data_IF_634064509412
#
_entry.id   IF_634064509412
#
_cell.length_a   1.000
_cell.length_b   1.000
_cell.length_c   1.000
_cell.angle_alpha   90.00
_cell.angle_beta   90.00
_cell.angle_gamma   90.00
#
_symmetry.space_group_name_H-M   'P 1'
#
loop_
_entity.id
_entity.type
_entity.pdbx_description
1 polymer ?
#
# COMPACT_ATOMS: atom_id res chain seq x y z
N UNK A 1 35.15 -6.58 1.25
CA UNK A 1 33.65 -6.78 1.22
C UNK A 1 33.22 -5.14 0.89
N UNK A 2 32.33 -4.51 0.12
CA UNK A 2 32.04 -3.03 -0.09
C UNK A 2 31.37 -2.14 1.07
N UNK A 3 31.59 -0.95 1.43
CA UNK A 3 31.46 -0.53 2.27
C UNK A 3 29.69 -0.67 2.37
N UNK A 4 28.93 -0.58 1.57
CA UNK A 4 27.76 -0.95 1.31
C UNK A 4 27.67 -2.40 1.71
N UNK A 5 27.63 -3.24 1.59
CA UNK A 5 27.38 -4.67 1.92
C UNK A 5 28.06 -4.81 3.18
N UNK A 6 28.82 -3.92 4.26
CA UNK A 6 29.03 -3.95 5.22
C UNK A 6 27.70 -3.03 5.96
N UNK A 7 27.14 -2.26 5.67
CA UNK A 7 25.95 -1.56 6.22
C UNK A 7 24.87 -1.86 6.43
N UNK A 8 24.77 -2.40 5.16
CA UNK A 8 23.79 -3.03 4.83
C UNK A 8 23.06 -4.78 5.40
N UNK A 9 24.40 -5.26 6.05
CA UNK A 9 24.96 -6.80 6.94
C UNK A 9 24.68 -6.22 8.43
N UNK A 10 24.49 -4.89 8.49
CA UNK A 10 24.78 -4.56 10.07
C UNK A 10 23.32 -4.95 10.96
N UNK A 11 23.93 -5.92 12.40
CA UNK A 11 22.49 -6.17 12.82
C UNK A 11 21.39 -5.68 13.30
N UNK A 12 21.75 -4.47 13.73
CA UNK A 12 20.74 -3.39 13.84
C UNK A 12 19.55 -3.13 12.65
N UNK A 13 20.30 -2.71 11.68
CA UNK A 13 19.89 -2.93 10.14
C UNK A 13 18.57 -4.27 10.28
N UNK A 14 19.34 -5.54 10.56
CA UNK A 14 19.00 -6.85 10.05
C UNK A 14 17.73 -6.99 11.12
N UNK A 15 18.05 -6.46 12.18
CA UNK A 15 16.41 -6.47 13.60
C UNK A 15 15.56 -6.23 13.33
N UNK A 16 15.60 -4.77 12.22
CA UNK A 16 14.62 -3.44 11.91
C UNK A 16 13.82 -5.00 10.78
N UNK A 17 14.70 -5.71 10.09
CA UNK A 17 13.86 -6.54 8.93
C UNK A 17 13.21 -7.63 9.29
N UNK A 18 13.67 -7.76 11.00
CA UNK A 18 13.20 -9.35 11.05
C UNK A 18 11.57 -9.51 11.68
N UNK A 19 11.43 -7.97 12.22
CA UNK A 19 9.79 -7.72 12.83
C UNK A 19 8.96 -7.52 11.55
N UNK A 20 9.67 -7.08 10.46
CA UNK A 20 8.37 -6.97 9.43
C UNK A 20 6.59 -6.16 9.81
N UNK A 21 7.79 -5.75 10.42
CA UNK A 21 6.86 -4.33 11.17
C UNK A 21 5.85 -3.35 9.85
N UNK A 22 4.66 -3.05 10.21
CA UNK A 22 3.42 -2.82 9.40
C UNK A 22 3.59 -2.31 8.33
N UNK A 23 3.09 -1.97 7.27
CA UNK A 23 3.06 -0.97 6.06
C UNK A 23 3.32 0.05 6.12
N UNK A 24 4.76 0.41 5.64
CA UNK A 24 5.53 1.65 5.55
C UNK A 24 4.14 2.31 5.33
N UNK A 25 4.30 3.82 5.92
CA UNK A 25 3.48 4.72 6.03
C UNK A 25 3.29 5.44 4.16
N UNK A 26 3.81 5.46 3.96
CA UNK A 26 4.72 5.67 2.49
C UNK A 26 3.50 4.79 1.20
N UNK A 27 3.66 3.48 1.86
CA UNK A 27 3.41 2.36 0.67
C UNK A 27 1.66 2.46 0.94
N UNK A 28 1.41 2.75 2.25
CA UNK A 28 -0.18 3.03 2.14
C UNK A 28 -0.76 4.36 1.50
N UNK A 29 -0.13 5.85 1.38
CA UNK A 29 0.02 6.78 0.58
C UNK A 29 -0.35 6.61 -0.69
N UNK A 30 0.79 5.95 -0.84
CA UNK A 30 0.81 5.72 -2.37
C UNK A 30 -0.29 4.72 -3.25
N UNK A 31 -0.60 4.17 -1.74
CA UNK A 31 -1.75 3.16 -2.20
C UNK A 31 -2.87 3.63 -3.18
N UNK A 32 -3.41 4.73 -1.99
CA UNK A 32 -4.63 5.91 -2.33
C UNK A 32 -4.42 6.99 -3.05
N UNK A 33 -2.97 7.02 -3.41
CA UNK A 33 -2.49 7.88 -4.90
C UNK A 33 -3.30 6.67 -6.08
N UNK A 34 -2.68 5.58 -6.43
CA UNK A 34 -2.81 4.90 -7.48
C UNK A 34 -3.85 4.00 -7.26
N UNK A 35 -5.03 4.22 -6.32
CA UNK A 35 -6.48 4.17 -6.44
C UNK A 35 -7.63 5.11 -7.79
N UNK A 36 -6.76 6.68 -7.16
CA UNK A 36 -7.53 7.34 -8.44
C UNK A 36 -6.52 8.25 -8.96
N UNK A 37 -5.24 7.78 -9.35
CA UNK A 37 -4.33 7.74 -10.52
C UNK A 37 -3.58 6.62 -10.75
N UNK A 38 -4.13 5.27 -11.79
CA UNK A 38 -3.50 4.45 -11.93
C UNK A 38 -2.49 4.38 -12.94
N UNK A 39 -0.82 3.84 -12.17
CA UNK A 39 0.14 4.01 -13.46
C UNK A 39 0.11 3.35 -14.40
N UNK A 40 -0.60 2.76 -14.72
CA UNK A 40 -0.83 2.28 -16.00
C UNK A 40 -1.79 3.10 -17.37
N UNK A 41 -2.36 4.21 -16.40
CA UNK A 41 -2.96 5.20 -16.91
C UNK A 41 -2.66 6.39 -17.55
N UNK A 42 -2.17 6.51 -19.00
CA UNK A 42 -1.55 8.18 -18.70
C UNK A 42 -2.51 9.18 -18.68
N UNK A 43 -2.02 10.53 -18.21
CA UNK A 43 -3.16 11.42 -17.39
C UNK A 43 -2.16 12.51 -17.97
N UNK A 44 -2.81 13.52 -18.24
CA UNK A 44 -2.53 15.17 -18.29
C UNK A 44 -1.88 15.57 -16.75
N UNK A 45 -1.01 16.63 -16.78
CA UNK A 45 -0.12 17.12 -15.52
C UNK A 45 -1.50 17.82 -14.41
N UNK A 46 -2.52 18.09 -14.95
CA UNK A 46 -3.88 18.52 -14.48
C UNK A 46 -4.73 17.45 -13.55
N UNK A 47 -4.51 16.80 -13.95
CA UNK A 47 -4.97 15.51 -13.41
C UNK A 47 -4.45 14.57 -12.60
N UNK A 48 -3.76 14.30 -12.80
CA UNK A 48 -1.91 13.53 -12.19
C UNK A 48 -2.47 14.51 -10.68
N UNK A 49 -2.21 15.94 -10.83
CA UNK A 49 -2.27 16.69 -9.82
C UNK A 49 -3.06 16.78 -8.85
N UNK A 50 -4.84 16.90 -9.71
CA UNK A 50 -5.56 17.06 -9.13
C UNK A 50 -5.62 15.62 -8.02
N UNK A 51 -5.21 14.62 -8.33
CA UNK A 51 -5.25 12.78 -7.85
C UNK A 51 -4.68 12.51 -7.01
N UNK A 52 -3.64 13.41 -7.21
CA UNK A 52 -2.27 13.57 -5.73
C UNK A 52 -2.95 14.56 -4.98
N UNK A 53 -3.79 15.55 -5.22
CA UNK A 53 -4.25 16.28 -3.88
C UNK A 53 -5.52 15.72 -3.02
N UNK A 54 -6.37 14.84 -4.13
CA UNK A 54 -7.58 14.67 -3.64
C UNK A 54 -6.61 13.25 -2.33
N UNK A 55 -5.75 12.67 -3.05
CA UNK A 55 -5.02 11.35 -2.27
C UNK A 55 -4.94 11.64 -1.02
N UNK A 56 -3.72 13.30 -1.01
CA UNK A 56 -2.94 13.86 0.26
C UNK A 56 -4.32 14.12 1.29
N UNK A 57 -5.67 14.30 0.61
CA UNK A 57 -7.13 15.04 1.93
C UNK A 57 -7.72 13.74 1.93
N UNK A 58 -7.73 13.06 1.79
CA UNK A 58 -8.41 11.57 1.89
C UNK A 58 -7.75 10.59 2.86
N UNK A 59 -6.55 10.87 2.38
CA UNK A 59 -5.29 10.13 3.70
C UNK A 59 -5.36 10.96 5.06
N UNK A 60 -5.17 12.02 5.14
CA UNK A 60 -5.07 12.21 6.15
C UNK A 60 -6.49 12.86 7.19
N UNK A 61 -7.24 13.37 6.20
CA UNK A 61 -8.31 13.63 7.01
C UNK A 61 -10.28 12.84 6.71
N UNK A 62 -9.74 11.87 5.42
CA UNK A 62 -10.65 11.63 5.25
C UNK A 62 -11.09 11.65 3.78
N UNK A 63 -12.58 10.96 3.55
CA UNK A 63 -13.68 11.59 2.46
C UNK A 63 -14.30 12.84 2.92
N UNK A 64 -14.63 13.06 4.08
CA UNK A 64 -15.63 14.00 4.47
C UNK A 64 -14.42 15.22 3.94
N UNK A 65 -13.21 15.35 3.77
CA UNK A 65 -12.73 16.34 2.99
C UNK A 65 -13.41 17.05 2.04
N UNK A 66 -13.79 15.71 1.23
CA UNK A 66 -14.17 16.46 -0.06
C UNK A 66 -15.17 17.55 0.41
N UNK A 67 -16.30 17.03 1.03
CA UNK A 67 -17.31 18.12 1.46
C UNK A 67 -17.05 19.51 1.54
N UNK A 68 -15.78 19.90 2.36
CA UNK A 68 -15.02 21.10 2.35
C UNK A 68 -14.38 21.49 1.03
N UNK A 69 -13.75 20.88 0.16
CA UNK A 69 -13.77 21.09 -1.22
C UNK A 69 -14.93 21.54 -2.26
N UNK A 70 -16.37 20.75 -2.00
CA UNK A 70 -17.27 20.70 -2.85
C UNK A 70 -18.09 22.21 -2.55
N UNK A 71 -17.44 22.53 -1.04
CA UNK A 71 -18.16 24.17 -0.09
C UNK A 71 -17.24 25.61 -0.99
N UNK A 72 -16.12 24.93 -1.14
CA UNK A 72 -15.33 26.10 -1.80
C UNK A 72 -15.03 26.48 -2.77
N UNK A 73 -15.67 25.24 -3.62
CA UNK A 73 -16.15 25.49 -5.21
C UNK A 73 -17.43 25.85 -5.27
N UNK A 74 -17.91 26.28 -4.39
CA UNK A 74 -19.74 26.64 -4.43
C UNK A 74 -20.82 25.69 -4.49
N UNK A 75 -20.43 24.39 -4.47
CA UNK A 75 -21.22 23.06 -4.41
C UNK A 75 -21.68 23.27 -2.75
N UNK A 76 -22.76 23.13 -2.47
CA UNK A 76 -23.68 22.91 -0.92
C UNK A 76 -23.39 21.26 -1.00
N UNK A 77 -22.99 20.52 -0.22
CA UNK A 77 -22.94 18.70 0.09
C UNK A 77 -24.58 18.97 0.43
N UNK A 78 -25.05 18.16 0.20
CA UNK A 78 -26.80 17.77 0.67
C UNK A 78 -26.20 16.53 1.88
N UNK A 79 -27.51 16.42 2.57
CA UNK A 79 -26.96 15.17 3.54
C UNK A 79 -27.01 14.09 3.21
N UNK A 80 -27.38 13.56 2.07
CA UNK A 80 -26.76 12.25 1.71
C UNK A 80 -25.52 11.94 1.07
N UNK A 81 -24.99 13.44 0.53
CA UNK A 81 -23.51 12.96 0.37
C UNK A 81 -22.90 13.07 1.38
N UNK A 82 -23.08 14.01 2.44
CA UNK A 82 -22.28 13.85 4.02
C UNK A 82 -21.95 12.91 4.16
N UNK A 83 -23.41 12.37 4.32
CA UNK A 83 -23.95 11.01 4.71
C UNK A 83 -23.30 9.90 4.50
N UNK A 84 -22.70 9.85 3.08
CA UNK A 84 -21.96 8.81 2.15
C UNK A 84 -20.73 8.93 2.38
N UNK A 85 -20.14 10.15 2.60
CA UNK A 85 -18.39 10.20 3.20
C UNK A 85 -18.15 9.78 4.01
N UNK A 86 -19.14 10.22 5.49
CA UNK A 86 -18.99 9.60 6.76
C UNK A 86 -18.56 7.78 6.57
N UNK A 87 -20.01 7.38 5.89
CA UNK A 87 -19.82 6.19 5.85
C UNK A 87 -18.39 5.68 5.27
N UNK A 88 -18.05 5.96 4.24
CA UNK A 88 -16.82 5.37 3.60
C UNK A 88 -15.81 5.60 4.44
N UNK A 89 -15.88 6.82 5.48
CA UNK A 89 -14.34 6.73 6.34
C UNK A 89 -14.68 6.04 7.62
N UNK A 90 -15.99 5.48 7.96
CA UNK A 90 -16.23 4.19 8.82
C UNK A 90 -15.81 2.99 8.50
N UNK A 91 -15.58 2.58 6.94
CA UNK A 91 -15.83 1.15 6.58
C UNK A 91 -13.97 1.40 6.46
N UNK A 92 -13.43 3.06 6.08
CA UNK A 92 -12.43 2.58 6.06
C UNK A 92 -11.22 2.60 7.13
N UNK A 93 -11.80 3.15 8.25
CA UNK A 93 -11.51 2.93 9.55
C UNK A 93 -11.20 1.43 10.17
N UNK A 94 -13.09 0.87 9.65
CA UNK A 94 -13.23 -0.72 9.92
C UNK A 94 -12.01 -1.19 9.66
N UNK A 95 -11.70 -1.73 8.55
CA UNK A 95 -11.05 -1.79 7.37
C UNK A 95 -9.32 -1.93 8.17
N UNK A 96 -9.26 -0.94 8.21
CA UNK A 96 -7.91 -0.75 9.16
C UNK A 96 -7.96 -1.31 10.76
N UNK A 97 -8.67 -1.25 11.22
CA UNK A 97 -8.96 -2.14 12.59
C UNK A 97 -8.61 -3.57 12.17
N UNK A 98 -9.44 -3.90 11.54
CA UNK A 98 -9.27 -5.25 11.34
C UNK A 98 -7.91 -5.68 10.72
N UNK A 99 -7.41 -4.99 9.53
CA UNK A 99 -6.07 -5.50 8.95
C UNK A 99 -4.97 -5.44 10.25
N UNK A 100 -5.21 -4.46 11.28
CA UNK A 100 -4.86 -4.51 12.31
C UNK A 100 -4.59 -5.77 13.38
N UNK A 101 -5.78 -5.98 13.36
CA UNK A 101 -6.17 -7.55 14.24
C UNK A 101 -5.29 -8.50 14.13
N UNK A 102 -5.10 -9.07 15.56
CA UNK A 102 -4.03 -9.70 15.87
C UNK A 102 -4.37 -11.43 14.43
N UNK A 103 -5.61 -11.35 14.37
CA UNK A 103 -6.63 -12.53 13.54
C UNK A 103 -5.74 -12.59 11.91
N UNK A 104 -5.58 -11.13 11.60
CA UNK A 104 -5.82 -10.72 10.03
C UNK A 104 -4.15 -10.71 10.24
N UNK A 105 -2.75 -10.36 11.14
CA UNK A 105 -1.83 -10.43 11.14
C UNK A 105 -1.49 -11.87 10.93
N UNK A 106 -1.97 -13.07 11.50
CA UNK A 106 -1.40 -14.43 11.51
C UNK A 106 -1.99 -14.83 10.38
N UNK A 107 -2.90 -14.91 9.76
CA UNK A 107 -3.62 -15.03 7.85
C UNK A 107 -2.57 -14.46 7.06
N UNK A 108 -2.42 -13.53 7.03
CA UNK A 108 -0.76 -12.89 6.52
C UNK A 108 0.37 -13.06 6.29
N UNK A 109 0.92 -13.92 7.08
CA UNK A 109 1.78 -14.43 7.68
C UNK A 109 1.76 -15.77 6.52
N UNK A 110 0.80 -16.42 7.40
CA UNK A 110 0.80 -18.05 7.40
C UNK A 110 0.19 -17.69 5.47
N UNK A 111 -0.21 -17.01 4.65
CA UNK A 111 -0.52 -16.72 3.09
C UNK A 111 1.24 -16.76 2.47
N UNK A 112 2.57 -15.36 3.55
CA UNK A 112 3.13 -15.26 3.39
C UNK A 112 4.17 -16.47 2.68
N UNK A 113 4.10 -17.46 4.05
CA UNK A 113 5.01 -18.52 4.33
C UNK A 113 4.63 -20.05 3.15
N UNK A 114 3.68 -19.51 2.59
CA UNK A 114 3.04 -20.53 1.58
C UNK A 114 3.40 -20.10 0.47
N UNK A 115 3.23 -18.91 -0.18
CA UNK A 115 3.80 -17.96 -1.22
C UNK A 115 5.65 -18.10 -1.65
N UNK A 116 6.15 -18.28 -0.22
CA UNK A 116 7.53 -18.40 -0.39
C UNK A 116 8.04 -19.71 -0.74
N UNK A 117 7.22 -20.87 0.38
CA UNK A 117 7.59 -22.59 0.02
C UNK A 117 7.24 -22.70 -1.64
N UNK A 118 6.27 -21.95 -2.58
CA UNK A 118 5.59 -21.67 -3.91
C UNK A 118 7.13 -21.56 -4.77
N UNK A 119 7.52 -20.44 -4.34
CA UNK A 119 8.65 -19.66 -4.97
C UNK A 119 9.75 -20.07 -4.70
N UNK A 120 10.46 -21.09 -3.59
CA UNK A 120 11.15 -21.81 -3.67
C UNK A 120 11.41 -22.88 -4.33
N UNK A 121 9.85 -23.71 -4.69
CA UNK A 121 10.11 -24.92 -5.15
C UNK A 121 9.90 -24.64 -6.77
N UNK A 122 9.96 -23.38 -7.29
CA UNK A 122 9.91 -22.79 -8.34
C UNK A 122 11.23 -22.51 -8.75
N UNK A 123 11.73 -22.48 -8.26
CA UNK A 123 13.22 -21.64 -7.88
C UNK A 123 14.72 -22.69 -8.26
N UNK A 124 14.07 -23.63 -7.78
CA UNK A 124 14.78 -24.96 -7.28
C UNK A 124 14.67 -25.75 -8.79
N UNK A 125 13.18 -26.17 -9.26
CA UNK A 125 12.85 -26.85 -10.90
C UNK A 125 13.60 -25.91 -12.05
N UNK A 126 13.41 -24.72 -11.56
CA UNK A 126 14.50 -23.50 -12.63
C UNK A 126 16.09 -23.78 -12.65
N UNK A 127 16.54 -24.00 -11.50
CA UNK A 127 18.00 -24.43 -11.59
C UNK A 127 18.18 -25.96 -11.62
N UNK A 128 17.36 -26.94 -11.70
CA UNK A 128 17.82 -28.20 -12.62
C UNK A 128 17.72 -28.08 -13.84
N UNK A 129 17.15 -27.06 -14.87
CA UNK A 129 16.86 -27.20 -16.21
C UNK A 129 17.60 -25.95 -16.88
N UNK A 130 18.36 -25.58 -15.95
CA UNK A 130 19.97 -24.67 -16.81
C UNK A 130 21.35 -25.05 -15.79
N UNK A 131 22.45 -25.72 -17.12
CA UNK A 131 23.42 -26.08 -15.89
C UNK A 131 24.42 -25.46 -17.14
N UNK A 132 25.48 -24.98 -16.41
CA UNK A 132 26.58 -24.42 -17.41
C UNK A 132 27.33 -25.17 -18.46
N UNK A 133 27.29 -25.15 -19.76
CA UNK A 133 27.67 -26.09 -20.61
C UNK A 133 26.61 -27.23 -21.25
N UNK A 134 25.06 -26.77 -21.05
CA UNK A 134 24.17 -27.84 -21.54
C UNK A 134 23.83 -27.13 -22.77
N UNK A 135 24.30 -27.26 -24.30
CA UNK A 135 23.56 -26.89 -25.52
C UNK A 135 25.28 -27.67 -26.07
#
# INVERSE_FOLDING_TARGET
>A
MRPIFRDLSHPDLLKKCLHGETQNPNESFHNVIWSRVPKATFVQIETLSLGVYDAVCSFNDGNVSKLKMLQKMGVEPGEFSVSAMKLLDRERLMKAIYAFSGRSKKIRKDKRRKRKKEDNIKKNKVKTGYSAGSF
#
